data_IF_507498356590
#
_entry.id   IF_507498356590
#
_cell.length_a   1.000
_cell.length_b   1.000
_cell.length_c   1.000
_cell.angle_alpha   90.00
_cell.angle_beta   90.00
_cell.angle_gamma   90.00
#
_symmetry.space_group_name_H-M   'P 1'
#
loop_
_entity.id
_entity.type
_entity.pdbx_description
1 polymer ?
#
# COMPACT_ATOMS: atom_id res chain seq x y z
N UNK A 1 11.30 6.60 30.18
CA UNK A 1 11.63 5.33 29.72
C UNK A 1 12.22 5.61 28.26
N UNK A 2 12.67 5.26 27.79
CA UNK A 2 14.15 5.71 26.46
C UNK A 2 13.00 5.18 25.16
N UNK A 3 12.52 6.55 24.62
CA UNK A 3 12.56 6.25 22.69
C UNK A 3 13.65 6.20 22.83
N UNK A 4 14.15 5.28 21.55
CA UNK A 4 15.09 4.82 20.56
C UNK A 4 14.67 4.21 19.21
N UNK A 5 13.93 5.09 18.37
CA UNK A 5 13.98 5.31 17.08
C UNK A 5 15.18 5.60 16.23
N UNK A 6 16.14 5.16 16.60
CA UNK A 6 17.41 5.22 15.97
C UNK A 6 17.01 4.92 14.28
N UNK A 7 16.99 5.97 13.80
CA UNK A 7 17.09 6.38 11.96
C UNK A 7 18.52 6.04 11.39
N UNK A 8 18.48 5.04 10.77
CA UNK A 8 20.05 4.78 10.06
C UNK A 8 20.26 6.03 9.63
N UNK A 9 21.69 5.93 9.33
CA UNK A 9 22.61 7.13 8.65
C UNK A 9 24.00 6.43 7.91
N UNK A 10 23.96 7.74 6.89
CA UNK A 10 25.19 7.28 6.46
C UNK A 10 26.49 6.83 6.57
N UNK A 11 27.00 5.55 6.43
CA UNK A 11 28.72 4.91 7.30
C UNK A 11 27.89 4.15 8.90
N UNK A 12 26.68 3.88 8.89
CA UNK A 12 26.32 2.92 9.94
C UNK A 12 26.46 1.80 9.37
N UNK A 13 27.10 0.83 10.55
CA UNK A 13 27.44 -0.72 10.06
C UNK A 13 26.28 -1.34 9.50
N UNK A 14 26.70 -2.11 8.56
CA UNK A 14 25.24 -3.21 8.28
C UNK A 14 24.87 -3.78 8.99
N UNK A 15 23.62 -3.79 9.34
CA UNK A 15 22.72 -4.87 10.71
C UNK A 15 23.76 -6.33 10.38
N UNK A 16 23.63 -6.96 11.37
CA UNK A 16 23.72 -8.13 11.89
C UNK A 16 23.18 -9.35 11.26
N UNK A 17 23.23 -10.33 10.55
CA UNK A 17 22.50 -11.16 9.50
C UNK A 17 22.37 -12.19 10.61
N UNK A 18 21.30 -12.89 11.57
CA UNK A 18 20.97 -13.77 11.65
C UNK A 18 20.54 -14.59 11.76
N UNK A 19 20.82 -16.07 10.85
CA UNK A 19 20.35 -16.87 10.06
C UNK A 19 18.65 -17.78 10.59
N UNK A 20 18.66 -17.17 11.95
CA UNK A 20 17.60 -17.85 12.62
C UNK A 20 16.41 -16.59 12.58
N UNK A 21 17.07 -15.49 12.08
CA UNK A 21 15.64 -14.21 12.33
C UNK A 21 15.64 -14.04 10.92
N UNK A 22 14.50 -13.63 10.20
CA UNK A 22 14.19 -13.62 8.65
C UNK A 22 14.47 -11.97 8.95
N UNK A 23 15.43 -11.24 8.28
CA UNK A 23 15.68 -10.04 8.22
C UNK A 23 15.21 -9.41 7.20
N UNK A 24 14.41 -8.27 6.80
CA UNK A 24 13.65 -7.61 5.92
C UNK A 24 14.39 -6.73 5.28
N UNK A 25 15.52 -6.91 4.41
CA UNK A 25 16.01 -5.72 3.47
C UNK A 25 15.23 -5.04 2.54
N UNK A 26 14.77 -4.57 2.86
CA UNK A 26 13.57 -3.75 2.09
C UNK A 26 12.43 -4.59 1.34
N UNK A 27 11.57 -4.29 0.67
CA UNK A 27 10.32 -4.65 -0.06
C UNK A 27 10.61 -5.25 -1.57
N UNK A 28 11.75 -5.82 -1.73
CA UNK A 28 12.39 -6.30 -2.94
C UNK A 28 12.43 -7.94 -2.69
N UNK A 29 11.53 -8.09 -1.60
CA UNK A 29 11.29 -9.48 -1.93
C UNK A 29 10.17 -10.05 -1.88
N UNK A 30 9.00 -8.88 -2.18
CA UNK A 30 7.79 -9.51 -2.43
C UNK A 30 7.37 -8.55 -4.12
N UNK A 31 7.59 -9.20 -5.39
CA UNK A 31 7.07 -8.59 -6.44
C UNK A 31 6.00 -7.76 -6.59
N UNK A 32 5.08 -8.31 -6.33
CA UNK A 32 3.46 -7.60 -5.88
C UNK A 32 3.73 -5.89 -5.23
N UNK A 33 4.50 -6.28 -4.17
CA UNK A 33 4.74 -4.84 -3.60
C UNK A 33 5.61 -3.84 -4.07
N UNK A 34 6.84 -4.27 -4.93
CA UNK A 34 7.91 -3.85 -6.04
C UNK A 34 6.48 -2.87 -6.97
N UNK A 35 5.81 -3.57 -7.67
CA UNK A 35 4.60 -3.43 -8.82
C UNK A 35 3.80 -2.24 -8.23
N UNK A 36 3.46 -2.57 -7.66
CA UNK A 36 2.31 -2.06 -6.44
C UNK A 36 2.88 -1.00 -5.97
N UNK A 37 3.56 -0.82 -5.22
CA UNK A 37 4.26 0.51 -4.82
C UNK A 37 5.15 1.31 -6.02
N UNK A 38 5.65 0.29 -6.83
CA UNK A 38 6.59 1.00 -7.96
C UNK A 38 5.62 1.74 -8.54
N UNK A 39 4.40 1.84 -9.04
CA UNK A 39 3.03 2.40 -9.87
C UNK A 39 2.69 3.48 -9.04
N UNK A 40 2.38 2.81 -7.58
CA UNK A 40 1.16 3.98 -6.85
C UNK A 40 2.03 5.07 -6.29
N UNK A 41 2.96 5.02 -5.79
CA UNK A 41 3.82 5.90 -5.24
C UNK A 41 3.99 7.26 -5.97
N UNK A 42 4.19 7.06 -7.27
CA UNK A 42 4.77 8.64 -7.83
C UNK A 42 3.53 9.14 -8.36
N UNK A 43 2.40 8.14 -8.63
CA UNK A 43 1.04 9.42 -8.06
C UNK A 43 0.87 9.66 -7.06
N UNK A 44 0.39 8.88 -6.11
CA UNK A 44 0.24 9.44 -5.08
C UNK A 44 0.89 10.12 -4.11
N UNK A 45 2.63 10.37 -4.48
CA UNK A 45 3.40 11.33 -3.57
C UNK A 45 4.29 12.38 -4.48
N UNK A 46 3.91 11.85 -5.80
CA UNK A 46 4.71 13.40 -6.98
C UNK A 46 3.80 13.90 -7.75
N UNK A 47 2.61 13.39 -7.81
CA UNK A 47 1.48 13.90 -8.78
C UNK A 47 1.98 13.38 -10.35
N UNK A 48 2.79 12.10 -10.12
CA UNK A 48 2.97 11.85 -11.84
C UNK A 48 1.66 11.41 -12.36
N UNK A 49 0.77 11.49 -12.93
CA UNK A 49 -0.49 11.38 -13.27
C UNK A 49 -0.23 11.22 -15.06
N UNK A 50 -1.61 10.34 -15.79
CA UNK A 50 -1.41 10.43 -17.55
C UNK A 50 -2.12 9.04 -17.22
N UNK A 51 -2.07 8.57 -18.28
CA UNK A 51 -2.78 7.38 -18.78
C UNK A 51 -1.82 6.48 -18.50
N UNK A 52 -0.18 6.78 -19.15
CA UNK A 52 0.89 5.60 -19.15
C UNK A 52 0.64 5.08 -17.15
N UNK A 53 0.66 6.01 -16.44
CA UNK A 53 0.67 5.99 -14.70
C UNK A 53 -1.29 5.21 -14.44
N UNK A 54 -2.14 5.24 -15.19
CA UNK A 54 -3.37 4.77 -15.13
C UNK A 54 -3.29 3.01 -16.03
N UNK A 55 -2.43 3.36 -16.44
CA UNK A 55 -2.15 1.65 -17.30
C UNK A 55 -1.37 0.84 -16.29
N UNK A 56 0.04 1.58 -15.82
CA UNK A 56 0.72 1.16 -14.71
C UNK A 56 -0.20 0.51 -13.82
N UNK A 57 -0.65 1.45 -13.01
CA UNK A 57 -1.70 0.80 -11.74
C UNK A 57 -2.52 -0.06 -12.08
N UNK A 58 -3.71 -0.35 -13.45
CA UNK A 58 -4.14 -1.00 -13.55
C UNK A 58 -3.39 -2.59 -13.73
N UNK A 59 -2.55 -2.38 -14.50
CA UNK A 59 -1.72 -3.56 -15.12
C UNK A 59 -1.12 -4.36 -13.44
N UNK A 60 -0.86 -3.82 -12.57
CA UNK A 60 -0.37 -3.96 -11.29
C UNK A 60 -1.41 -4.67 -10.42
N UNK A 61 -2.73 -4.16 -10.68
CA UNK A 61 -3.97 -4.86 -9.79
C UNK A 61 -4.37 -6.30 -10.64
N UNK A 62 -4.21 -6.10 -12.06
CA UNK A 62 -4.76 -7.62 -12.99
C UNK A 62 -3.69 -8.41 -12.24
N UNK A 63 -2.88 -8.18 -12.47
CA UNK A 63 -1.25 -9.16 -11.89
C UNK A 63 -2.05 -9.71 -10.55
N UNK A 64 -1.91 -8.21 -9.71
CA UNK A 64 -2.30 -9.05 -8.06
C UNK A 64 -3.24 -9.93 -7.87
N UNK A 65 -4.70 -9.83 -8.64
CA UNK A 65 -5.73 -10.16 -8.81
C UNK A 65 -5.56 -11.56 -8.91
N UNK A 66 -4.59 -11.51 -10.14
CA UNK A 66 -4.76 -12.87 -10.46
C UNK A 66 -3.48 -13.90 -10.05
N UNK A 67 -3.19 -13.58 -9.44
CA UNK A 67 -1.91 -14.09 -8.44
C UNK A 67 -2.83 -14.53 -7.26
N UNK A 68 -3.60 -13.79 -6.30
CA UNK A 68 -4.33 -14.70 -5.36
C UNK A 68 -4.76 -15.93 -5.66
N UNK A 69 -4.28 -16.82 -4.87
CA UNK A 69 -4.65 -18.58 -4.79
C UNK A 69 -5.89 -19.09 -3.98
N UNK A 70 -6.29 -17.85 -2.65
CA UNK A 70 -7.45 -18.73 -2.07
C UNK A 70 -7.75 -17.14 -1.33
N UNK A 71 -8.34 -17.44 -0.02
CA UNK A 71 -8.51 -16.48 1.06
C UNK A 71 -7.49 -15.18 0.87
N UNK A 72 -6.64 -15.73 1.19
CA UNK A 72 -4.96 -14.70 0.98
C UNK A 72 -4.33 -15.02 0.21
N UNK A 73 -3.01 -14.34 -0.07
CA UNK A 73 -2.34 -14.64 -1.27
C UNK A 73 -1.90 -15.67 -1.66
N UNK A 74 -1.61 -16.30 -0.66
CA UNK A 74 -0.31 -17.45 -0.88
C UNK A 74 -1.28 -19.13 -0.73
N UNK A 75 -2.36 -18.55 -0.41
CA UNK A 75 -3.22 -20.02 -0.20
C UNK A 75 -4.78 -19.29 0.97
N UNK A 76 -5.24 -20.58 1.92
CA UNK A 76 -6.42 -20.40 2.66
C UNK A 76 -6.22 -19.49 3.94
N UNK A 77 -4.67 -19.53 4.31
CA UNK A 77 -4.10 -18.94 5.66
C UNK A 77 -3.59 -17.82 5.41
N UNK A 78 -3.84 -17.51 6.21
CA UNK A 78 -3.17 -16.01 6.15
C UNK A 78 -1.36 -15.64 6.73
N UNK A 79 -0.58 -15.07 6.08
CA UNK A 79 0.99 -15.01 6.11
C UNK A 79 1.74 -14.06 6.12
N UNK A 80 3.05 -14.03 6.47
CA UNK A 80 3.70 -12.51 6.39
C UNK A 80 3.46 -11.81 5.24
N UNK A 81 3.91 -12.59 3.88
CA UNK A 81 3.43 -12.21 2.54
C UNK A 81 2.34 -11.03 2.07
N UNK A 82 1.03 -11.43 3.23
CA UNK A 82 0.03 -10.84 3.70
C UNK A 82 -0.02 -9.33 4.18
N UNK A 83 0.75 -9.18 5.30
CA UNK A 83 1.29 -8.17 5.82
C UNK A 83 2.29 -7.24 5.14
N UNK A 84 3.15 -7.92 4.57
CA UNK A 84 4.22 -7.12 3.65
C UNK A 84 3.17 -6.45 1.93
N UNK A 85 2.25 -7.12 1.68
CA UNK A 85 1.99 -6.67 0.53
C UNK A 85 0.34 -5.55 1.02
N UNK A 86 -0.06 -5.92 2.05
CA UNK A 86 -1.49 -5.36 2.63
C UNK A 86 -1.50 -3.39 2.62
N UNK A 87 -0.37 -3.19 3.15
CA UNK A 87 -0.08 -1.55 3.35
C UNK A 87 -0.11 -0.89 1.74
N UNK A 88 0.16 -1.90 0.75
CA UNK A 88 0.55 -1.39 -0.30
C UNK A 88 -1.02 -0.82 -0.95
N UNK A 89 -1.45 -2.34 -1.14
CA UNK A 89 -3.08 -2.45 -1.73
C UNK A 89 -4.07 -1.32 -0.81
N UNK A 90 -3.67 -1.26 0.24
CA UNK A 90 -4.49 -1.10 0.76
C UNK A 90 -4.22 1.08 1.27
N UNK A 91 -3.07 1.54 0.22
CA UNK A 91 -3.48 2.87 -0.52
C UNK A 91 -4.26 2.92 -2.04
N UNK A 92 -4.44 1.80 -2.33
CA UNK A 92 -4.98 2.25 -3.88
C UNK A 92 -6.21 3.33 -3.92
N UNK A 93 -7.04 3.47 -3.02
CA UNK A 93 -7.99 4.32 -3.38
C UNK A 93 -7.06 5.80 -3.60
N UNK A 94 -6.11 6.05 -2.57
CA UNK A 94 -5.29 7.34 -3.08
C UNK A 94 -4.96 7.34 -4.15
N UNK A 95 -4.73 6.30 -5.23
CA UNK A 95 -3.66 6.38 -6.36
C UNK A 95 -4.69 6.45 -7.99
N UNK A 96 -6.26 5.63 -7.55
CA UNK A 96 -6.61 5.92 -8.23
C UNK A 96 -7.92 7.16 -8.27
N UNK A 97 -7.66 7.40 -6.85
CA UNK A 97 -8.54 9.00 -6.68
C UNK A 97 -7.57 10.20 -7.28
N UNK A 98 -6.03 10.50 -7.18
CA UNK A 98 -5.26 10.91 -7.70
C UNK A 98 -5.33 11.30 -8.90
N UNK A 99 -5.45 10.09 -9.47
CA UNK A 99 -5.46 10.00 -10.99
C UNK A 99 -6.80 10.93 -11.37
N UNK A 100 -7.95 11.07 -10.77
CA UNK A 100 -8.86 11.31 -11.02
C UNK A 100 -9.27 13.15 -10.32
N UNK A 101 -7.85 13.41 -9.87
CA UNK A 101 -7.86 14.83 -9.32
C UNK A 101 -9.04 14.81 -8.08
N UNK A 102 -9.30 13.76 -7.90
CA UNK A 102 -10.02 13.70 -6.25
C UNK A 102 -9.76 14.88 -4.94
N UNK A 103 -10.29 15.74 -4.38
CA UNK A 103 -10.12 16.20 -3.30
C UNK A 103 -9.74 15.17 -2.10
N UNK A 104 -8.71 15.30 -1.49
CA UNK A 104 -8.11 14.19 -0.14
C UNK A 104 -9.18 13.94 1.16
N UNK A 105 -10.21 15.10 0.85
CA UNK A 105 -11.04 15.13 2.14
C UNK A 105 -12.19 14.10 1.27
N UNK A 106 -12.27 13.93 0.02
CA UNK A 106 -13.76 13.25 -0.17
C UNK A 106 -13.08 12.08 -0.63
N UNK A 107 -12.20 11.81 -0.40
CA UNK A 107 -11.54 10.21 -0.79
C UNK A 107 -12.46 9.26 -0.05
N UNK A 108 -13.33 8.11 -0.40
CA UNK A 108 -14.17 7.09 0.21
C UNK A 108 -12.89 5.84 -0.08
N UNK A 109 -13.18 5.26 1.00
CA UNK A 109 -12.70 3.69 1.10
C UNK A 109 -13.48 2.72 0.15
N UNK A 110 -12.72 1.82 -0.39
CA UNK A 110 -13.67 0.74 -1.53
C UNK A 110 -14.71 0.25 -0.28
N UNK A 111 -15.50 0.14 -0.92
CA UNK A 111 -16.91 -0.76 -0.51
C UNK A 111 -16.78 -2.26 -1.35
N UNK A 112 -17.97 -3.57 -0.42
CA UNK A 112 -18.09 -4.66 -1.71
C UNK A 112 -18.89 -4.15 -2.76
N UNK A 113 -18.42 -4.72 -3.94
CA UNK A 113 -18.93 -4.41 -5.22
C UNK A 113 -18.50 -2.63 -5.87
N UNK A 114 -18.03 -2.22 -5.59
CA UNK A 114 -17.52 -0.35 -5.57
C UNK A 114 -17.05 -0.63 -7.60
N UNK A 115 -17.57 -0.13 -7.84
CA UNK A 115 -17.24 -0.17 -9.59
C UNK A 115 -15.84 0.02 -9.66
N UNK A 116 -15.27 0.74 -9.20
CA UNK A 116 -13.47 1.00 -9.29
C UNK A 116 -12.74 -0.15 -9.22
N UNK A 117 -13.30 -1.18 -8.23
CA UNK A 117 -12.56 -2.81 -8.43
C UNK A 117 -13.12 -3.82 -9.27
N UNK A 118 -14.24 -3.43 -10.01
CA UNK A 118 -14.62 -4.58 -11.21
C UNK A 118 -13.84 -4.83 -12.24
N UNK A 119 -12.93 -4.46 -11.97
CA UNK A 119 -11.58 -4.96 -13.28
C UNK A 119 -11.17 -5.98 -12.68
N UNK A 120 -10.83 -5.89 -10.83
CA UNK A 120 -9.73 -6.92 -10.14
C UNK A 120 -10.50 -7.21 -9.14
N UNK A 121 -11.85 -7.98 -9.35
CA UNK A 121 -13.18 -8.52 -7.87
C UNK A 121 -12.35 -9.06 -7.27
N UNK A 122 -11.03 -10.09 -7.36
CA UNK A 122 -10.28 -10.69 -5.96
C UNK A 122 -9.78 -10.07 -5.58
N UNK A 123 -8.58 -9.17 -5.90
CA UNK A 123 -7.94 -7.86 -5.27
C UNK A 123 -9.29 -7.41 -4.17
N UNK A 124 -9.94 -6.75 -4.83
CA UNK A 124 -11.53 -5.84 -4.02
C UNK A 124 -11.71 -6.71 -3.13
N UNK A 125 -11.80 -8.32 -2.98
CA UNK A 125 -12.79 -8.83 -1.78
C UNK A 125 -11.10 -9.19 -1.02
N UNK A 126 -10.51 -9.52 -1.35
CA UNK A 126 -8.83 -9.64 -0.55
C UNK A 126 -8.42 -8.68 0.28
N UNK A 127 -8.57 -7.04 -0.13
CA UNK A 127 -8.50 -5.92 0.63
C UNK A 127 -9.36 -5.61 1.57
N UNK A 128 -10.95 -5.64 0.85
CA UNK A 128 -11.89 -5.56 2.32
C UNK A 128 -11.82 -6.49 3.11
N UNK A 129 -11.63 -8.20 3.22
CA UNK A 129 -11.37 -9.15 3.91
C UNK A 129 -9.91 -8.63 5.04
N UNK A 130 -8.94 -8.35 3.92
CA UNK A 130 -7.81 -7.80 5.18
C UNK A 130 -7.83 -6.72 6.19
N UNK A 131 -9.45 -5.42 5.92
CA UNK A 131 -9.20 -4.63 7.01
C UNK A 131 -10.53 -4.94 8.23
N UNK A 132 -10.87 -5.91 7.72
CA UNK A 132 -12.02 -7.04 8.57
C UNK A 132 -11.44 -7.59 9.75
N UNK A 133 -10.19 -7.99 9.23
CA UNK A 133 -9.08 -8.27 10.65
C UNK A 133 -9.02 -7.62 11.64
N UNK A 134 -9.05 -7.85 13.09
CA UNK A 134 -9.02 -7.50 14.59
C UNK A 134 -7.63 -6.43 14.42
N UNK A 135 -6.78 -6.57 14.18
CA UNK A 135 -5.65 -6.05 14.23
C UNK A 135 -5.40 -5.11 12.97
N UNK A 136 -5.15 -6.03 11.89
CA UNK A 136 -5.35 -4.43 10.81
C UNK A 136 -6.57 -3.07 11.22
N UNK A 137 -7.30 -3.80 11.61
CA UNK A 137 -8.87 -2.74 11.86
C UNK A 137 -8.29 -1.78 13.15
N UNK A 138 -7.57 -1.78 14.30
CA UNK A 138 -6.67 -1.69 15.50
C UNK A 138 -5.52 -0.57 14.59
N UNK A 139 -4.82 -0.84 13.28
CA UNK A 139 -3.52 0.05 13.26
C UNK A 139 -4.01 0.71 11.90
N UNK A 140 -5.03 0.54 11.07
CA UNK A 140 -5.15 1.18 9.60
C UNK A 140 -5.92 2.44 10.18
N UNK A 141 -4.92 3.65 9.44
CA UNK A 141 -5.56 4.95 8.86
C UNK A 141 -6.29 4.84 8.00
N UNK A 142 -7.51 6.14 8.31
CA UNK A 142 -8.77 6.00 6.76
C UNK A 142 -7.79 6.73 5.86
N UNK A 143 -8.23 6.23 4.26
CA UNK A 143 -7.83 6.63 3.35
C UNK A 143 -8.14 8.21 3.08
N UNK A 144 -8.64 8.65 4.05
CA UNK A 144 -8.78 10.39 3.35
C UNK A 144 -7.59 10.80 4.33
N UNK A 145 -7.07 10.66 5.47
CA UNK A 145 -5.74 10.74 6.66
C UNK A 145 -4.33 10.37 5.72
N UNK A 146 -4.25 9.36 4.65
CA UNK A 146 -3.59 8.95 3.81
C UNK A 146 -3.41 10.01 3.03
N UNK A 147 -4.36 10.45 2.43
CA UNK A 147 -4.16 11.30 1.72
C UNK A 147 -3.87 12.80 1.33
N UNK A 148 -4.29 13.26 2.89
CA UNK A 148 -3.56 14.61 3.29
C UNK A 148 -2.06 14.83 3.76
N UNK A 149 -1.71 13.54 4.03
CA UNK A 149 -0.61 13.73 4.55
C UNK A 149 -0.05 12.78 2.79
N UNK A 150 -0.36 12.28 1.78
CA UNK A 150 0.26 12.38 0.55
C UNK A 150 -0.15 13.81 -0.19
N UNK A 151 -0.66 14.70 0.42
CA UNK A 151 -1.04 16.14 -0.28
C UNK A 151 0.25 17.00 0.31
N UNK A 152 -0.07 16.94 1.60
CA UNK A 152 1.19 17.93 2.08
C UNK A 152 2.20 17.30 1.41
N UNK A 153 2.64 16.37 1.76
CA UNK A 153 4.17 15.64 0.70
C UNK A 153 4.30 16.51 -0.32
N UNK A 154 3.13 16.20 -1.36
CA UNK A 154 3.14 17.21 -2.90
C UNK A 154 3.48 18.78 -3.10
N UNK A 155 2.90 19.42 -1.63
CA UNK A 155 3.24 20.64 -1.69
C UNK A 155 4.43 20.62 -0.95
N UNK A 156 5.80 20.02 -1.09
CA UNK A 156 6.57 20.37 -0.52
C UNK A 156 6.74 20.45 1.18
N UNK A 157 6.00 20.29 1.99
CA UNK A 157 5.99 20.47 3.18
C UNK A 157 4.95 19.47 3.95
N UNK A 158 5.38 17.88 3.90
CA UNK A 158 4.85 16.93 4.09
C UNK A 158 4.63 16.88 6.03
N UNK A 159 3.66 16.80 6.19
CA UNK A 159 3.25 16.70 8.01
C UNK A 159 2.71 15.35 7.71
N UNK A 160 3.16 15.15 8.63
CA UNK A 160 3.63 13.49 9.13
C UNK A 160 2.70 13.17 10.63
N UNK A 161 2.57 13.93 11.02
CA UNK A 161 1.50 13.91 12.33
C UNK A 161 0.12 14.22 12.44
N UNK A 162 -0.74 13.90 10.97
CA UNK A 162 -2.28 14.25 10.88
C UNK A 162 -2.49 12.62 11.21
#
# INVERSE_FOLDING_TARGET
>A
MPTLSKHLRQGDPKPDINPNHYTLFGNRFCPFVERLGGSTHPVVFRGHTGKDAEEAILNACLKINSAIKGTFLAGPNLSLADFVMFPFVDRLELAVSALKDTDPSKIEEFKPNDPRGKQWPVLLEYLLRMRELPFVARVRTTAQVKARVAATARSGHPEWDI
#
